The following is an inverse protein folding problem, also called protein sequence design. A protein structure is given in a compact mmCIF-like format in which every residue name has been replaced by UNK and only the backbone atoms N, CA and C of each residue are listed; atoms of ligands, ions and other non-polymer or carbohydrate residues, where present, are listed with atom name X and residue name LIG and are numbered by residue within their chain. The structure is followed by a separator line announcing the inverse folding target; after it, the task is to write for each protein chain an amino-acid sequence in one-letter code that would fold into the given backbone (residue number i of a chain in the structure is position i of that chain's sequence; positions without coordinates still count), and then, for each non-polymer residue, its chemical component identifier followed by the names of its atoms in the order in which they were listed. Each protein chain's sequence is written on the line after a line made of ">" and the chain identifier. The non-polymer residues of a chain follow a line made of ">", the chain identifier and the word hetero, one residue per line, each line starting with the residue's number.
data_IF_262808098685
#
_entry.id   IF_262808098685
#
_cell.length_a   1.000
_cell.length_b   1.000
_cell.length_c   1.000
_cell.angle_alpha   90.00
_cell.angle_beta   90.00
_cell.angle_gamma   90.00
#
_symmetry.space_group_name_H-M   'P 1'
#
loop_
_entity.id
_entity.type
_entity.pdbx_description
1 polymer ?
#
# COMPACT_ATOMS: atom_id res chain seq x y z
N UNK A 1 -3.54 22.01 -11.36
CA UNK A 1 -4.35 20.91 -12.31
C UNK A 1 -2.76 20.05 -12.82
N UNK A 2 -2.17 18.96 -12.22
CA UNK A 2 -2.82 17.55 -12.18
C UNK A 2 -1.70 16.66 -11.56
N UNK A 3 -1.72 16.95 -10.53
CA UNK A 3 -0.51 15.79 -10.03
C UNK A 3 -1.36 14.70 -9.12
N UNK A 4 -3.05 15.07 -9.01
CA UNK A 4 -4.28 14.02 -8.77
C UNK A 4 -4.41 13.28 -9.68
N UNK A 5 -4.13 13.63 -10.90
CA UNK A 5 -4.60 12.73 -11.94
C UNK A 5 -3.82 11.43 -12.22
N UNK A 6 -2.29 11.21 -12.17
CA UNK A 6 -1.63 10.44 -12.01
C UNK A 6 -1.88 8.98 -11.05
N UNK A 7 -2.04 9.80 -10.11
CA UNK A 7 -2.21 9.09 -8.56
C UNK A 7 -3.61 8.40 -8.74
N UNK A 8 -4.60 9.39 -9.19
CA UNK A 8 -5.94 8.72 -9.23
C UNK A 8 -6.38 7.58 -10.59
N UNK A 9 -5.06 7.90 -11.85
CA UNK A 9 -4.92 6.59 -12.80
C UNK A 9 -4.65 5.68 -12.54
N UNK A 10 -3.78 5.47 -11.86
CA UNK A 10 -2.91 4.82 -11.45
C UNK A 10 -4.21 3.95 -10.02
N UNK A 11 -4.37 4.32 -9.24
CA UNK A 11 -5.36 3.77 -8.53
C UNK A 11 -6.62 3.21 -9.19
N UNK A 12 -6.38 4.00 -10.26
CA UNK A 12 -8.03 3.14 -10.71
C UNK A 12 -8.06 1.78 -11.80
N UNK A 13 -6.19 2.20 -12.37
CA UNK A 13 -5.93 0.72 -12.79
C UNK A 13 -5.66 -0.34 -12.22
N UNK A 14 -5.29 -0.32 -10.98
CA UNK A 14 -5.07 -1.11 -9.53
C UNK A 14 -6.93 -1.90 -9.22
N UNK A 15 -7.58 -0.77 -9.40
CA UNK A 15 -9.17 -1.16 -8.53
C UNK A 15 -9.48 -1.83 -9.46
N UNK A 16 -9.49 -1.66 -11.03
CA UNK A 16 -10.42 -1.82 -12.11
C UNK A 16 -8.83 -3.18 -13.11
N UNK A 17 -8.13 -2.95 -12.90
CA UNK A 17 -7.27 -4.24 -13.55
C UNK A 17 -7.38 -5.08 -13.17
N UNK A 18 -7.48 -6.21 -14.16
CA UNK A 18 -7.75 -8.02 -13.41
C UNK A 18 -6.26 -8.25 -13.17
N UNK A 19 -6.12 -9.20 -12.62
CA UNK A 19 -4.63 -10.11 -12.45
C UNK A 19 -3.79 -10.22 -13.75
N UNK A 20 -4.48 -10.66 -14.84
CA UNK A 20 -4.08 -10.69 -16.22
C UNK A 20 -2.54 -8.86 -16.34
N UNK A 21 -3.41 -7.50 -15.90
CA UNK A 21 -3.21 -6.89 -16.17
C UNK A 21 -1.97 -6.19 -14.81
N UNK A 22 -1.62 -6.74 -14.22
CA UNK A 22 -0.65 -6.54 -12.74
C UNK A 22 0.59 -7.47 -13.32
N UNK A 23 0.78 -7.83 -14.49
CA UNK A 23 2.30 -7.32 -15.07
C UNK A 23 2.13 -6.20 -16.06
N UNK A 24 1.62 -5.58 -16.08
CA UNK A 24 2.17 -4.28 -17.06
C UNK A 24 2.56 -3.59 -15.72
N UNK A 25 2.40 -3.07 -14.59
CA UNK A 25 2.80 -2.50 -13.26
C UNK A 25 4.33 -2.59 -13.23
N UNK A 26 5.37 -1.36 -13.45
CA UNK A 26 6.73 -1.27 -13.39
C UNK A 26 6.94 -0.22 -12.27
N UNK A 27 8.27 -0.67 -11.49
CA UNK A 27 8.54 0.30 -10.77
C UNK A 27 8.99 1.80 -11.55
N UNK A 28 9.04 1.69 -12.64
CA UNK A 28 8.73 3.36 -13.03
C UNK A 28 7.55 3.95 -12.55
N UNK A 29 6.45 3.32 -12.78
CA UNK A 29 5.05 3.88 -12.46
C UNK A 29 5.48 5.14 -11.21
N UNK A 30 5.57 4.66 -10.55
CA UNK A 30 6.60 4.98 -8.72
C UNK A 30 7.46 6.30 -8.91
N UNK A 31 8.31 6.30 -9.65
CA UNK A 31 9.70 7.44 -9.95
C UNK A 31 9.07 8.54 -10.14
N UNK A 32 7.80 8.63 -10.79
CA UNK A 32 7.23 9.90 -11.42
C UNK A 32 6.36 10.15 -10.34
N UNK A 33 6.20 9.58 -9.21
CA UNK A 33 5.32 9.87 -7.52
C UNK A 33 5.96 10.57 -6.79
N UNK A 34 5.44 11.47 -6.45
CA UNK A 34 5.90 12.18 -5.30
C UNK A 34 5.70 11.17 -3.86
N UNK A 35 6.04 11.50 -2.67
CA UNK A 35 5.86 10.89 -1.46
C UNK A 35 4.05 11.48 -0.76
N UNK A 36 4.21 12.76 -1.31
CA UNK A 36 2.51 12.88 -1.29
C UNK A 36 1.42 11.99 -1.93
N UNK A 37 1.99 12.35 -3.47
CA UNK A 37 0.80 11.29 -4.42
C UNK A 37 0.71 9.75 -3.65
N UNK A 38 2.05 9.48 -3.16
CA UNK A 38 2.08 7.91 -3.09
C UNK A 38 1.27 8.10 -1.36
N UNK A 39 1.15 8.57 -0.82
CA UNK A 39 0.24 8.10 0.14
C UNK A 39 -1.22 8.88 -0.47
N UNK A 40 -1.46 9.47 -1.12
CA UNK A 40 -3.01 9.77 -1.62
C UNK A 40 -3.23 8.17 -2.30
N UNK A 41 -2.43 7.56 -2.81
CA UNK A 41 -2.38 6.58 -3.78
C UNK A 41 -3.04 5.56 -3.13
N UNK A 42 -2.37 5.02 -1.52
CA UNK A 42 -2.57 4.22 -1.15
C UNK A 42 -4.20 4.63 0.01
N UNK A 43 -4.48 5.70 -0.07
CA UNK A 43 -5.12 6.21 0.54
C UNK A 43 -6.47 5.89 -0.21
N UNK A 44 -6.54 6.28 -1.24
CA UNK A 44 -7.41 5.60 -2.59
C UNK A 44 -8.00 4.17 -2.25
N UNK A 45 -6.83 3.71 -2.69
CA UNK A 45 -6.48 2.22 -2.76
C UNK A 45 -7.42 1.69 -1.41
N UNK A 46 -7.21 2.23 -0.05
CA UNK A 46 -7.90 1.42 1.13
C UNK A 46 -9.41 2.00 1.58
N UNK A 47 -9.42 3.01 0.51
CA UNK A 47 -10.97 3.34 0.42
C UNK A 47 -12.11 2.31 -0.21
N UNK A 48 -11.21 1.67 -1.54
CA UNK A 48 -12.47 1.02 -2.06
C UNK A 48 -13.07 -0.03 -2.17
N UNK A 49 -11.91 -1.11 -0.93
CA UNK A 49 -11.77 -2.56 -1.32
C UNK A 49 -11.05 -2.78 -0.64
N UNK A 50 -10.94 -4.26 0.36
CA UNK A 50 -9.89 -5.16 0.41
C UNK A 50 -9.70 -6.06 -1.15
N UNK A 51 -8.07 -5.30 -1.59
CA UNK A 51 -7.99 -6.06 -2.77
C UNK A 51 -7.35 -7.56 -2.46
N UNK A 52 -7.08 -8.18 -3.36
CA UNK A 52 -6.35 -9.72 -3.32
C UNK A 52 -5.16 -9.87 -2.49
N UNK A 53 -4.94 -10.66 -2.08
CA UNK A 53 -3.17 -10.92 -1.50
C UNK A 53 -2.41 -11.20 -2.53
N UNK A 54 -2.91 -11.59 -3.82
CA UNK A 54 -1.86 -11.40 -5.63
C UNK A 54 -1.87 -9.82 -5.85
N UNK A 55 -2.69 -9.01 -5.39
CA UNK A 55 -2.68 -7.20 -5.89
C UNK A 55 -1.32 -7.19 -5.12
N UNK A 56 -1.58 -7.39 -3.51
CA UNK A 56 -0.36 -6.67 -2.63
C UNK A 56 0.66 -7.52 -2.91
N UNK A 57 1.01 -9.14 -3.03
CA UNK A 57 2.26 -9.09 -3.41
C UNK A 57 2.74 -9.05 -4.19
N UNK A 58 2.23 -8.60 -5.42
CA UNK A 58 2.45 -7.42 -6.66
C UNK A 58 2.76 -6.17 -6.61
N UNK A 59 2.60 -5.43 -6.18
CA UNK A 59 2.49 -4.50 -5.56
C UNK A 59 3.84 -3.87 -5.07
N UNK A 60 3.89 -5.11 -3.64
CA UNK A 60 5.22 -5.41 -2.96
C UNK A 60 6.64 -5.90 -4.06
N UNK A 61 6.35 -6.91 -5.19
CA UNK A 61 7.46 -7.08 -5.89
C UNK A 61 7.31 -5.89 -7.07
N UNK A 62 6.70 -5.28 -6.96
CA UNK A 62 7.23 -4.00 -8.69
C UNK A 62 7.16 -3.12 -7.93
N UNK A 63 7.13 -2.60 -6.75
CA UNK A 63 7.39 -1.24 -6.04
C UNK A 63 7.92 -1.53 -4.66
N UNK A 64 8.20 -2.39 -4.36
CA UNK A 64 9.09 -2.37 -2.75
C UNK A 64 8.72 -1.17 -1.58
N UNK A 65 7.06 -1.57 -1.39
CA UNK A 65 6.87 -0.85 -0.10
C UNK A 65 7.15 -0.99 1.13
N UNK A 66 7.79 -1.83 1.56
CA UNK A 66 8.72 -2.70 2.67
C UNK A 66 10.11 -2.05 2.51
N UNK A 67 10.41 -1.34 1.64
CA UNK A 67 11.73 -0.60 1.75
C UNK A 67 11.65 0.86 1.83
N UNK A 68 10.34 1.65 2.09
CA UNK A 68 9.96 2.85 1.87
C UNK A 68 10.55 3.16 3.63
N UNK A 69 11.34 3.99 3.60
CA UNK A 69 11.47 4.60 4.89
C UNK A 69 10.44 5.44 5.44
N UNK A 70 9.22 6.13 4.76
CA UNK A 70 8.33 7.08 5.09
C UNK A 70 7.57 6.55 5.84
N UNK A 71 8.02 6.87 7.46
CA UNK A 71 6.59 5.63 8.21
C UNK A 71 4.78 6.01 8.08
N UNK A 72 4.66 6.69 7.46
CA UNK A 72 3.04 7.41 6.92
C UNK A 72 2.85 6.79 5.94
N UNK A 73 4.01 6.10 4.81
CA UNK A 73 3.53 5.27 3.81
C UNK A 73 3.52 3.88 3.67
N UNK A 74 4.49 3.51 5.31
CA UNK A 74 4.55 2.24 5.70
C UNK A 74 3.42 2.00 6.29
N UNK A 75 2.68 3.01 7.01
CA UNK A 75 1.76 2.29 8.22
C UNK A 75 0.59 2.09 7.25
N UNK A 76 0.26 3.02 5.86
CA UNK A 76 -0.93 2.85 5.29
C UNK A 76 -1.04 1.62 4.29
N UNK A 77 0.30 1.15 3.84
CA UNK A 77 0.69 0.06 3.08
C UNK A 77 0.86 -1.06 4.06
N UNK A 78 1.26 -1.19 5.13
CA UNK A 78 0.99 -2.66 6.38
C UNK A 78 -0.80 -2.47 6.49
N UNK A 79 -1.32 -1.51 6.44
CA UNK A 79 -2.99 -1.81 6.82
C UNK A 79 -3.57 -2.00 5.89
N UNK A 80 -2.85 -2.02 4.61
CA UNK A 80 -3.76 -2.60 3.24
C UNK A 80 -3.37 -3.67 2.98
N UNK A 81 -1.91 -4.15 3.81
CA UNK A 81 -1.61 -5.52 3.49
C UNK A 81 -2.43 -6.53 4.65
N UNK A 82 -3.13 -5.74 5.72
CA UNK A 82 -3.73 -6.70 6.98
C UNK A 82 -5.29 -6.67 6.51
N UNK A 83 -5.99 -5.54 5.83
CA UNK A 83 -7.11 -5.64 5.00
C UNK A 83 -6.95 -6.83 3.47
N UNK A 84 -6.30 -6.71 2.88
CA UNK A 84 -6.20 -8.26 2.06
C UNK A 84 -5.57 -9.61 2.70
N UNK A 85 -5.84 -9.74 4.19
CA UNK A 85 -5.39 -10.97 4.46
C UNK A 85 -4.34 -11.35 4.53
N UNK A 86 -2.98 -10.55 3.77
CA UNK A 86 -1.69 -11.16 3.98
C UNK A 86 -0.61 -11.42 5.07
N UNK A 87 -0.47 -12.80 5.18
CA UNK A 87 -0.13 -13.55 6.43
C UNK A 87 1.23 -12.45 6.31
N UNK A 88 2.37 -12.96 5.89
CA UNK A 88 3.55 -12.34 5.46
C UNK A 88 4.12 -11.31 6.06
N UNK A 89 2.88 -10.50 5.55
CA UNK A 89 2.96 -8.85 6.13
C UNK A 89 2.76 -8.73 7.34
N UNK A 90 1.86 -9.73 8.50
CA UNK A 90 1.37 -9.48 9.60
C UNK A 90 3.21 -9.33 10.86
N UNK A 91 4.33 -9.95 10.78
CA UNK A 91 5.20 -10.36 11.43
C UNK A 91 6.22 -8.86 11.01
N UNK A 92 5.67 -7.83 9.50
CA UNK A 92 5.97 -6.58 9.29
C UNK A 92 5.38 -5.40 10.35
N UNK A 93 4.08 -5.73 10.53
CA UNK A 93 3.11 -5.17 11.02
C UNK A 93 3.64 -5.00 12.57
N UNK A 94 3.66 -5.82 12.82
CA UNK A 94 3.77 -6.19 14.15
C UNK A 94 5.01 -5.66 14.75
N UNK A 95 6.14 -5.76 13.78
CA UNK A 95 7.38 -5.28 13.97
C UNK A 95 6.94 -3.77 14.09
N UNK A 96 7.02 -2.74 13.28
CA UNK A 96 6.70 -1.55 13.56
C UNK A 96 5.67 -1.01 14.13
N UNK A 97 4.85 -1.71 14.43
CA UNK A 97 3.77 -1.58 15.58
C UNK A 97 4.72 -1.60 17.07
N UNK A 98 5.46 -2.70 17.30
CA UNK A 98 6.70 -2.86 18.57
C UNK A 98 7.47 -1.69 18.46
N UNK A 99 8.28 -1.43 17.27
CA UNK A 99 9.27 -0.44 17.05
C UNK A 99 8.88 1.00 17.98
N UNK A 100 7.75 1.14 17.11
CA UNK A 100 7.16 2.91 17.06
C UNK A 100 6.80 2.81 18.40
N UNK A 101 6.40 2.27 19.51
CA UNK A 101 5.96 2.31 20.69
C UNK A 101 5.00 2.96 21.31
N UNK A 102 4.07 3.10 19.95
CA UNK A 102 2.82 4.03 20.73
C UNK A 102 1.36 3.40 21.25
N UNK A 103 1.58 3.33 22.31
CA UNK A 103 0.19 2.71 22.81
C UNK A 103 -1.13 3.34 22.54
N UNK A 104 -1.35 3.76 21.20
CA UNK A 104 -2.30 3.91 20.25
C UNK A 104 -2.74 3.00 19.57
N UNK A 105 -0.96 1.85 18.65
CA UNK A 105 -1.27 0.86 17.74
C UNK A 105 -1.61 -0.35 18.58
N UNK A 106 -1.25 -0.90 19.76
CA UNK A 106 -2.07 -1.41 20.45
C UNK A 106 -3.24 -2.07 20.52
N UNK A 107 -4.21 -1.01 20.32
CA UNK A 107 -5.59 -1.53 20.08
C UNK A 107 -5.98 -1.54 19.01
N UNK A 108 -5.52 -1.10 17.83
CA UNK A 108 -5.88 -1.10 16.66
C UNK A 108 -5.63 -2.78 15.88
N UNK A 109 -4.91 -3.48 16.03
CA UNK A 109 -4.82 -5.25 15.88
C UNK A 109 -5.91 -6.17 16.47
N UNK A 110 -6.28 -5.68 17.71
CA UNK A 110 -7.13 -6.23 18.97
C UNK A 110 -8.62 -6.56 18.47
N UNK A 111 -9.46 -6.19 17.35
CA UNK A 111 -10.66 -5.89 16.82
C UNK A 111 -10.73 -6.12 15.29
#
# INVERSE_FOLDING_TARGET
>A
MTLSNACVALSQRWIKGKESDLCSFGSADLKDLSSHQLIEFLTLLLLEAPLPVSYVNRMQEVYNFNAVNNSEIRFRWLRLCIQAKWEEAIPWALKMATEQGLTYYRASIAF
#
